data_IF_601424228835
#
_entry.id   IF_601424228835
#
_cell.length_a   1.000
_cell.length_b   1.000
_cell.length_c   1.000
_cell.angle_alpha   90.00
_cell.angle_beta   90.00
_cell.angle_gamma   90.00
#
_symmetry.space_group_name_H-M   'P 1'
#
loop_
_entity.id
_entity.type
_entity.pdbx_description
1 polymer ?
#
# COMPACT_ATOMS: atom_id res chain seq x y z
N UNK A 1 -26.38 14.31 -25.51
CA UNK A 1 -25.44 13.47 -25.24
C UNK A 1 -24.38 13.99 -25.03
N UNK A 2 -24.04 14.56 -24.04
CA UNK A 2 -22.55 15.36 -24.07
C UNK A 2 -22.03 14.78 -22.70
N UNK A 3 -20.99 13.72 -23.26
CA UNK A 3 -20.19 13.10 -22.03
C UNK A 3 -19.29 14.13 -21.19
N UNK A 4 -19.36 15.56 -21.78
CA UNK A 4 -18.60 16.85 -21.26
C UNK A 4 -19.58 17.47 -20.27
N UNK A 5 -20.75 17.34 -19.95
CA UNK A 5 -21.82 18.21 -18.69
C UNK A 5 -20.31 18.86 -18.10
N UNK A 6 -20.55 19.47 -17.11
CA UNK A 6 -19.79 19.95 -16.32
C UNK A 6 -20.07 18.75 -14.74
N UNK A 7 -21.43 18.47 -14.86
CA UNK A 7 -21.32 17.02 -13.71
C UNK A 7 -20.61 15.88 -13.99
N UNK A 8 -20.44 15.63 -15.46
CA UNK A 8 -19.81 14.65 -15.72
C UNK A 8 -18.15 14.70 -15.10
N UNK A 9 -17.47 15.75 -16.04
CA UNK A 9 -16.31 16.07 -15.46
C UNK A 9 -16.24 16.44 -13.74
N UNK A 10 -16.93 16.73 -12.93
CA UNK A 10 -17.05 16.51 -11.49
C UNK A 10 -16.98 15.24 -11.10
N UNK A 11 -17.91 14.19 -11.48
CA UNK A 11 -18.14 13.10 -10.79
C UNK A 11 -16.51 12.26 -10.88
N UNK A 12 -16.23 12.33 -12.73
CA UNK A 12 -14.79 11.73 -12.47
C UNK A 12 -13.56 12.25 -12.31
N UNK A 13 -13.51 13.36 -11.61
CA UNK A 13 -12.51 13.87 -10.75
C UNK A 13 -13.19 13.52 -9.37
N UNK A 14 -13.85 12.99 -8.79
CA UNK A 14 -14.10 12.65 -7.49
C UNK A 14 -13.87 11.23 -7.46
N UNK A 15 -13.99 10.38 -8.58
CA UNK A 15 -13.47 8.82 -8.38
C UNK A 15 -12.08 9.01 -8.30
N UNK A 16 -11.03 10.02 -9.73
CA UNK A 16 -9.71 10.04 -9.48
C UNK A 16 -9.30 9.97 -8.20
N UNK A 17 -9.26 11.15 -7.70
CA UNK A 17 -9.31 11.33 -6.56
C UNK A 17 -9.70 10.49 -4.90
N UNK A 18 -10.65 9.78 -5.35
CA UNK A 18 -10.68 8.49 -4.08
C UNK A 18 -9.56 7.17 -4.49
N UNK A 19 -9.33 7.17 -5.63
CA UNK A 19 -8.75 5.71 -6.04
C UNK A 19 -7.14 6.90 -5.83
N UNK A 20 -6.72 7.53 -5.81
CA UNK A 20 -5.62 8.44 -5.58
C UNK A 20 -5.45 8.06 -4.13
N UNK A 21 -6.33 8.66 -3.30
CA UNK A 21 -6.30 8.16 -1.95
C UNK A 21 -6.06 6.96 -1.54
N UNK A 22 -6.64 5.77 -1.99
CA UNK A 22 -6.92 4.49 -2.10
C UNK A 22 -5.39 4.26 -2.09
N UNK A 23 -5.13 4.19 -3.52
CA UNK A 23 -3.15 4.22 -3.70
C UNK A 23 -2.26 4.56 -2.80
N UNK A 24 -2.42 5.73 -2.42
CA UNK A 24 -1.51 6.70 -1.63
C UNK A 24 -1.41 6.00 -0.29
N UNK A 25 -2.70 5.29 0.28
CA UNK A 25 -2.45 4.91 1.57
C UNK A 25 -1.96 3.43 1.44
N UNK A 26 -1.95 2.63 0.20
CA UNK A 26 -1.73 1.57 0.09
C UNK A 26 0.31 1.67 0.36
N UNK A 27 0.49 2.63 -1.11
CA UNK A 27 1.75 3.01 -0.81
C UNK A 27 2.66 3.33 0.26
N UNK A 28 1.73 3.64 1.50
CA UNK A 28 2.79 4.58 2.45
C UNK A 28 2.59 2.86 3.61
N UNK A 29 1.70 2.35 3.82
CA UNK A 29 1.88 1.06 4.20
C UNK A 29 2.85 0.04 3.64
N UNK A 30 3.43 -0.16 2.13
CA UNK A 30 4.32 -0.90 1.72
C UNK A 30 5.53 -0.09 1.83
N UNK A 31 5.67 0.97 2.06
CA UNK A 31 6.59 2.02 2.73
C UNK A 31 7.29 1.75 3.89
N UNK A 32 6.34 1.70 5.19
CA UNK A 32 6.39 1.46 5.96
C UNK A 32 7.18 -0.58 6.09
N UNK A 33 6.16 -1.26 5.80
CA UNK A 33 6.64 -2.39 5.77
C UNK A 33 7.93 -2.93 5.37
N UNK A 34 8.54 -1.95 4.33
CA UNK A 34 10.04 -1.96 3.96
C UNK A 34 10.85 -1.10 4.54
N UNK A 35 10.47 -0.34 5.30
CA UNK A 35 11.69 0.84 6.34
C UNK A 35 11.81 -0.54 7.36
N UNK A 36 11.03 -1.24 8.11
CA UNK A 36 10.64 -2.29 9.15
C UNK A 36 11.45 -3.54 8.83
N UNK A 37 11.37 -4.14 7.75
CA UNK A 37 12.04 -5.05 6.72
C UNK A 37 13.63 -4.30 6.92
N UNK A 38 14.17 -3.69 6.28
CA UNK A 38 15.64 -2.61 6.15
C UNK A 38 16.21 -2.65 7.50
N UNK A 39 15.15 -1.96 8.34
CA UNK A 39 15.50 -1.87 10.31
C UNK A 39 15.93 -3.62 10.76
N UNK A 40 15.04 -4.23 10.77
CA UNK A 40 15.17 -5.52 10.96
C UNK A 40 16.58 -6.39 10.20
N UNK A 41 16.91 -6.18 8.93
CA UNK A 41 18.24 -6.39 8.36
C UNK A 41 19.16 -5.92 8.57
N UNK A 42 19.14 -4.25 9.27
CA UNK A 42 20.66 -3.70 9.50
C UNK A 42 20.83 -4.12 10.80
N UNK A 43 19.79 -3.18 11.93
CA UNK A 43 20.31 -3.48 13.01
C UNK A 43 20.37 -4.75 13.59
N UNK A 44 19.40 -5.71 13.59
CA UNK A 44 19.30 -6.99 14.02
C UNK A 44 19.63 -8.07 13.61
N UNK A 45 21.02 -7.74 12.42
CA UNK A 45 21.23 -9.61 11.39
C UNK A 45 20.06 -9.87 10.88
N UNK A 46 19.03 -9.79 11.30
CA UNK A 46 17.91 -10.70 10.36
C UNK A 46 18.31 -11.32 8.86
N UNK A 47 18.47 -12.45 9.07
CA UNK A 47 18.33 -13.39 7.58
C UNK A 47 17.32 -12.55 7.06
N UNK A 48 17.23 -12.69 5.84
CA UNK A 48 16.26 -12.40 4.62
C UNK A 48 15.12 -13.95 4.78
N UNK A 49 15.34 -15.08 4.38
CA UNK A 49 14.74 -16.34 5.31
C UNK A 49 13.93 -15.95 6.28
N UNK A 50 14.61 -15.34 7.55
CA UNK A 50 13.78 -15.31 8.85
C UNK A 50 12.73 -14.31 8.86
N UNK A 51 12.69 -12.90 7.73
CA UNK A 51 12.08 -12.04 7.26
C UNK A 51 10.82 -12.15 6.58
N UNK A 52 10.77 -13.66 5.42
CA UNK A 52 9.84 -14.03 4.86
C UNK A 52 9.12 -15.33 5.66
N UNK A 53 9.98 -15.79 6.62
CA UNK A 53 9.38 -16.83 7.57
C UNK A 53 8.13 -15.79 8.24
N UNK A 54 8.42 -14.82 9.47
CA UNK A 54 7.46 -14.19 10.15
C UNK A 54 6.90 -13.48 9.01
N UNK A 55 6.85 -12.70 7.86
CA UNK A 55 6.03 -12.54 6.67
C UNK A 55 4.63 -13.23 6.56
N UNK A 56 5.40 -14.45 6.68
CA UNK A 56 4.52 -15.67 5.92
C UNK A 56 3.51 -16.00 7.29
N UNK A 57 4.35 -16.09 8.43
CA UNK A 57 3.69 -16.24 9.70
C UNK A 57 2.12 -14.93 10.01
N UNK A 58 2.63 -14.07 9.49
CA UNK A 58 1.55 -12.60 9.56
C UNK A 58 0.62 -12.74 8.86
N UNK A 59 0.87 -13.31 7.56
CA UNK A 59 -0.07 -13.53 6.51
C UNK A 59 -1.11 -14.52 6.95
N UNK A 60 -0.27 -15.87 7.10
CA UNK A 60 -1.34 -16.88 7.91
C UNK A 60 -2.28 -16.62 9.02
N UNK A 61 -1.60 -15.56 9.53
CA UNK A 61 -2.83 -15.12 11.25
C UNK A 61 -3.79 -14.47 10.85
N UNK A 62 -3.66 -13.61 9.70
CA UNK A 62 -4.85 -12.56 8.81
C UNK A 62 -5.54 -13.39 8.49
N UNK A 63 -5.44 -14.62 7.73
CA UNK A 63 -6.39 -15.10 7.05
C UNK A 63 -7.48 -16.58 7.96
#
# INVERSE_FOLDING_TARGET
>A
MDILSPVGIVVIAMLVVVFANFISKILKVLFYVLLIAFVAVILFGVSYNDLLSWASGILLWVF
#
